data_IF_956733146597
#
_entry.id   IF_956733146597
#
_cell.length_a   1.000
_cell.length_b   1.000
_cell.length_c   1.000
_cell.angle_alpha   90.00
_cell.angle_beta   90.00
_cell.angle_gamma   90.00
#
_symmetry.space_group_name_H-M   'P 1'
#
loop_
_entity.id
_entity.type
_entity.pdbx_description
1 polymer ?
#
# COMPACT_ATOMS: atom_id res chain seq x y z
N UNK A 1 5.04 16.09 -17.23
CA UNK A 1 3.83 16.65 -15.91
C UNK A 1 5.16 15.95 -14.65
N UNK A 2 4.57 16.31 -13.66
CA UNK A 2 5.90 16.21 -12.35
C UNK A 2 4.83 15.95 -11.10
N UNK A 3 5.19 14.23 -10.86
CA UNK A 3 4.35 13.88 -9.57
C UNK A 3 5.21 13.92 -9.00
N UNK A 4 4.98 14.74 -7.55
CA UNK A 4 5.14 14.55 -6.28
C UNK A 4 4.70 13.57 -5.31
N UNK A 5 5.43 12.81 -4.92
CA UNK A 5 4.91 11.78 -4.15
C UNK A 5 5.41 11.97 -2.63
N UNK A 6 4.20 12.18 -1.56
CA UNK A 6 4.89 12.46 -0.21
C UNK A 6 4.39 11.85 0.89
N UNK A 7 5.13 11.25 1.77
CA UNK A 7 4.93 9.57 2.38
C UNK A 7 4.86 11.08 4.17
N UNK A 8 3.67 11.39 4.42
CA UNK A 8 4.01 11.59 6.04
C UNK A 8 3.89 10.71 7.27
N UNK A 9 4.93 11.41 8.21
CA UNK A 9 5.16 10.76 9.41
C UNK A 9 4.30 10.29 10.20
N UNK A 10 2.44 11.23 10.17
CA UNK A 10 1.78 10.93 10.88
C UNK A 10 0.54 11.45 10.15
N UNK A 11 -0.69 10.99 10.74
CA UNK A 11 -1.84 11.23 10.20
C UNK A 11 -2.47 12.73 10.59
N UNK A 12 -2.06 13.48 11.21
CA UNK A 12 -1.98 14.46 11.58
C UNK A 12 -1.45 15.88 10.46
N UNK A 13 -0.37 15.27 9.98
CA UNK A 13 0.57 15.78 9.14
C UNK A 13 -0.22 15.40 7.88
N UNK A 14 -0.86 14.70 7.32
CA UNK A 14 -1.34 14.24 6.30
C UNK A 14 -2.96 15.17 6.32
N UNK A 15 -3.14 15.60 6.97
CA UNK A 15 -4.83 16.08 7.37
C UNK A 15 -4.02 17.08 7.05
N UNK A 16 -3.59 17.91 7.83
CA UNK A 16 -3.16 19.36 7.19
C UNK A 16 -2.57 19.44 6.44
N UNK A 17 -1.55 18.74 5.51
CA UNK A 17 -1.68 18.93 3.84
C UNK A 17 -2.65 18.67 2.97
N UNK A 18 -3.57 17.61 3.25
CA UNK A 18 -4.92 17.96 2.57
C UNK A 18 -5.68 19.33 2.71
N UNK A 19 -5.93 19.56 3.92
CA UNK A 19 -6.53 21.00 3.95
C UNK A 19 -6.02 22.18 2.95
N UNK A 20 -4.32 21.80 3.18
CA UNK A 20 -3.68 22.95 2.15
C UNK A 20 -4.06 23.14 0.51
N UNK A 21 -4.07 21.51 0.21
CA UNK A 21 -4.20 21.68 -0.73
C UNK A 21 -5.90 21.38 -1.01
N UNK A 22 -6.95 21.31 -0.59
CA UNK A 22 -8.12 21.77 -0.86
C UNK A 22 -8.27 23.19 -0.47
N UNK A 23 -7.55 23.89 -0.31
CA UNK A 23 -8.13 25.21 0.22
C UNK A 23 -7.25 25.84 -1.13
N UNK A 24 -6.15 25.67 -1.66
CA UNK A 24 -5.17 25.83 -2.98
C UNK A 24 -6.26 25.07 -4.60
N UNK A 25 -7.27 24.39 -4.07
CA UNK A 25 -8.28 23.25 -5.08
C UNK A 25 -6.98 22.70 -6.11
N UNK A 26 -5.98 22.17 -5.62
CA UNK A 26 -4.99 21.24 -6.33
C UNK A 26 -5.56 19.82 -6.23
N UNK A 27 -5.52 19.21 -7.20
CA UNK A 27 -6.38 18.09 -7.38
C UNK A 27 -4.67 17.06 -6.91
N UNK A 28 -5.10 16.34 -5.58
CA UNK A 28 -4.44 15.01 -6.03
C UNK A 28 -5.16 14.20 -5.48
N UNK A 29 -4.38 12.97 -5.63
CA UNK A 29 -4.68 11.28 -5.14
C UNK A 29 -4.59 11.32 -3.62
N UNK A 30 -5.50 10.73 -2.82
CA UNK A 30 -5.29 9.98 -1.90
C UNK A 30 -5.04 8.70 -1.80
N UNK A 31 -4.29 7.64 -1.57
CA UNK A 31 -3.60 6.44 -1.57
C UNK A 31 -5.07 6.22 -0.08
N UNK A 32 -6.31 6.66 -0.42
CA UNK A 32 -7.57 5.94 0.36
C UNK A 32 -6.56 4.64 0.56
N UNK A 33 -6.30 4.42 1.93
CA UNK A 33 -5.88 2.65 2.08
C UNK A 33 -7.08 1.82 1.63
N UNK A 34 -6.66 1.25 0.52
CA UNK A 34 -7.51 0.07 0.11
C UNK A 34 -6.77 -0.80 0.73
N UNK A 35 -8.13 -1.14 1.32
CA UNK A 35 -7.90 -2.47 2.50
C UNK A 35 -7.52 -3.70 1.92
N UNK A 36 -5.82 -4.11 1.98
CA UNK A 36 -5.42 -4.85 1.41
C UNK A 36 -6.11 -6.72 1.25
N UNK A 37 -6.70 -6.42 2.20
CA UNK A 37 -7.20 -7.59 2.88
C UNK A 37 -8.95 -8.01 1.79
N UNK A 38 -9.49 -6.28 2.12
CA UNK A 38 -10.86 -6.83 0.98
C UNK A 38 -10.37 -6.79 -0.36
N UNK A 39 -9.26 -5.64 -1.41
CA UNK A 39 -8.60 -7.13 -2.16
C UNK A 39 -8.67 -8.24 -2.16
N UNK A 40 -7.67 -8.04 -1.62
CA UNK A 40 -7.50 -10.52 -1.81
C UNK A 40 -8.65 -10.82 -1.70
N UNK A 41 -9.62 -10.59 -0.73
CA UNK A 41 -11.04 -11.12 -0.87
C UNK A 41 -11.52 -10.54 -1.70
N UNK A 42 -11.52 -10.11 -2.50
CA UNK A 42 -12.67 -9.17 -3.14
C UNK A 42 -13.62 -10.18 -4.97
N UNK A 43 -12.71 -11.53 -4.63
CA UNK A 43 -13.20 -12.44 -5.51
C UNK A 43 -12.64 -14.18 -4.93
N UNK A 44 -13.33 -14.87 -5.87
CA UNK A 44 -12.89 -16.38 -5.15
C UNK A 44 -11.22 -17.09 -5.47
N UNK A 45 -11.01 -16.40 -7.09
CA UNK A 45 -10.14 -16.45 -7.20
C UNK A 45 -9.16 -16.25 -5.99
N UNK A 46 -8.93 -14.89 -5.91
CA UNK A 46 -8.13 -14.16 -5.09
C UNK A 46 -7.62 -14.47 -3.87
N UNK A 47 -8.92 -15.12 -3.07
CA UNK A 47 -9.63 -15.61 -1.89
C UNK A 47 -8.44 -16.89 -1.86
N UNK A 48 -8.67 -18.06 -3.15
CA UNK A 48 -7.80 -19.02 -3.35
C UNK A 48 -6.35 -18.95 -3.12
N UNK A 49 -5.70 -17.87 -4.15
CA UNK A 49 -4.83 -17.42 -4.05
C UNK A 49 -4.17 -16.91 -2.71
N UNK A 50 -5.28 -16.48 -1.71
CA UNK A 50 -4.19 -15.97 -0.62
C UNK A 50 -4.51 -17.03 -0.02
N UNK A 51 -5.29 -18.38 0.20
CA UNK A 51 -5.26 -19.28 1.27
C UNK A 51 -4.03 -20.32 0.98
N UNK A 52 -3.35 -20.42 -0.46
CA UNK A 52 -2.91 -21.54 -0.90
C UNK A 52 -0.91 -20.53 -0.76
N UNK A 53 -0.94 -19.12 -0.91
CA UNK A 53 0.25 -18.62 -0.60
C UNK A 53 0.91 -18.40 1.30
N UNK A 54 -0.57 -18.76 1.85
CA UNK A 54 -0.17 -18.63 3.47
C UNK A 54 0.10 -19.89 3.66
N UNK A 55 -0.51 -21.47 2.74
CA UNK A 55 -0.21 -22.54 2.98
C UNK A 55 1.55 -23.00 2.74
N UNK A 56 1.86 -22.14 1.74
CA UNK A 56 3.20 -22.20 1.27
C UNK A 56 4.32 -21.66 2.89
N UNK A 57 3.50 -20.61 2.50
CA UNK A 57 4.78 -20.14 3.62
C UNK A 57 4.54 -21.31 4.89
N UNK A 58 3.84 -21.17 5.17
CA UNK A 58 3.80 -22.46 6.38
C UNK A 58 4.82 -23.65 6.09
N UNK A 59 4.76 -24.12 4.78
CA UNK A 59 5.66 -25.04 4.56
C UNK A 59 7.09 -24.67 4.21
N UNK A 60 7.50 -23.15 4.22
CA UNK A 60 8.83 -22.62 3.91
C UNK A 60 8.89 -22.89 2.47
N UNK A 61 8.06 -22.76 1.31
CA UNK A 61 8.02 -22.90 0.07
C UNK A 61 8.09 -21.29 -0.06
N UNK A 62 8.16 -20.01 0.30
CA UNK A 62 8.56 -19.04 0.05
C UNK A 62 9.88 -18.07 -0.11
N UNK A 63 10.41 -17.31 -0.81
CA UNK A 63 11.54 -16.82 -0.14
C UNK A 63 11.10 -15.21 0.28
N UNK A 64 11.96 -15.44 1.72
CA UNK A 64 12.12 -14.07 2.62
C UNK A 64 13.08 -12.65 1.66
N UNK A 65 12.03 -11.95 1.33
CA UNK A 65 13.27 -10.49 1.03
C UNK A 65 13.02 -9.45 2.03
N UNK A 66 14.45 -8.76 2.26
CA UNK A 66 14.34 -7.84 3.09
C UNK A 66 14.38 -6.66 2.03
N UNK A 67 14.22 -5.10 2.72
CA UNK A 67 13.80 -3.83 2.04
C UNK A 67 15.35 -3.70 1.65
N UNK A 68 16.57 -4.37 2.38
CA UNK A 68 17.97 -4.03 1.93
C UNK A 68 18.31 -4.64 0.76
N UNK A 69 17.74 -5.83 0.38
CA UNK A 69 17.47 -6.55 -0.42
C UNK A 69 17.00 -5.98 -2.23
N UNK A 70 16.01 -5.33 -2.11
CA UNK A 70 15.54 -4.47 -3.14
C UNK A 70 15.96 -3.31 -2.90
N UNK A 71 16.42 -1.95 -2.60
CA UNK A 71 16.78 -1.43 -2.02
C UNK A 71 18.61 -1.12 -2.02
N UNK A 72 18.98 -1.23 -3.10
CA UNK A 72 20.35 -1.37 -3.54
C UNK A 72 20.72 0.31 -3.67
N UNK A 73 21.71 1.24 -3.15
CA UNK A 73 21.61 2.60 -3.47
C UNK A 73 22.49 2.43 -4.77
#
# INVERSE_FOLDING_TARGET
MNTLTIHPATNDQETAIRMFLDALHVDYKSSDNVDETTYLMSSPANAEHLQKSIEQGKKGEVTKLSLDDIWKP
#
